data_IF_086038554520
#
_entry.id   IF_086038554520
#
_cell.length_a   1.000
_cell.length_b   1.000
_cell.length_c   1.000
_cell.angle_alpha   90.00
_cell.angle_beta   90.00
_cell.angle_gamma   90.00
#
_symmetry.space_group_name_H-M   'P 1'
#
loop_
_entity.id
_entity.type
_entity.pdbx_description
1 polymer ?
#
# COMPACT_ATOMS: atom_id res chain seq x y z
N UNK A 1 0.62 -28.12 -5.12
CA UNK A 1 -0.35 -27.08 -6.09
C UNK A 1 0.18 -26.43 -6.81
N UNK A 2 -0.02 -27.14 -8.36
CA UNK A 2 0.76 -25.96 -9.52
C UNK A 2 -0.56 -24.68 -9.26
N UNK A 3 -0.11 -23.47 -9.16
CA UNK A 3 -0.76 -22.21 -9.54
C UNK A 3 -1.26 -22.24 -11.19
N UNK A 4 -2.87 -21.94 -10.86
CA UNK A 4 -3.56 -21.65 -11.89
C UNK A 4 -2.69 -21.16 -13.09
N UNK A 5 -2.31 -21.08 -14.54
CA UNK A 5 -2.01 -20.34 -15.18
C UNK A 5 -3.30 -19.55 -15.20
N UNK A 6 -2.45 -18.22 -15.27
CA UNK A 6 -3.36 -16.88 -15.54
C UNK A 6 -3.78 -16.61 -17.10
N UNK A 7 -5.01 -15.93 -16.56
CA UNK A 7 -5.64 -15.80 -18.14
C UNK A 7 -5.11 -15.01 -18.18
N UNK A 8 -4.82 -15.16 -20.13
CA UNK A 8 -4.38 -13.91 -21.02
C UNK A 8 -5.50 -12.77 -20.68
N UNK A 9 -4.50 -11.61 -19.85
CA UNK A 9 -4.96 -10.38 -19.82
C UNK A 9 -5.12 -10.12 -18.10
N UNK A 10 -5.41 -11.07 -17.57
CA UNK A 10 -5.18 -11.30 -15.85
C UNK A 10 -4.38 -10.61 -15.11
N UNK A 11 -4.56 -8.93 -14.99
CA UNK A 11 -4.17 -7.78 -14.61
C UNK A 11 -3.70 -7.91 -13.15
N UNK A 12 -4.50 -9.02 -12.54
CA UNK A 12 -4.49 -9.83 -11.03
C UNK A 12 -3.90 -10.38 -10.45
N UNK A 13 -2.93 -11.06 -11.94
CA UNK A 13 -2.17 -12.26 -11.56
C UNK A 13 -0.87 -11.91 -9.90
N UNK A 14 -0.45 -10.49 -10.35
CA UNK A 14 0.83 -10.26 -9.49
C UNK A 14 0.73 -10.27 -8.16
N UNK A 15 -0.89 -9.69 -8.18
CA UNK A 15 -1.75 -9.44 -6.60
C UNK A 15 -1.58 -8.09 -6.33
N UNK A 16 -0.88 -6.71 -7.21
CA UNK A 16 -0.43 -5.91 -6.93
C UNK A 16 -1.52 -5.06 -6.96
N UNK A 17 -2.86 -5.17 -7.81
CA UNK A 17 -3.93 -4.71 -7.29
C UNK A 17 -4.73 -5.72 -8.05
N UNK A 18 -6.29 -5.61 -7.02
CA UNK A 18 -7.14 -6.68 -7.28
C UNK A 18 -8.09 -5.80 -7.41
N UNK A 19 -9.45 -6.29 -7.84
CA UNK A 19 -10.95 -5.86 -8.07
C UNK A 19 -11.28 -5.09 -6.37
N UNK A 20 -11.33 -5.92 -5.28
CA UNK A 20 -11.82 -5.45 -4.15
C UNK A 20 -10.55 -4.14 -3.73
N UNK A 21 -9.46 -3.60 -4.09
CA UNK A 21 -9.15 -2.31 -4.32
C UNK A 21 -9.56 -1.05 -4.58
N UNK A 22 -10.42 -1.31 -5.66
CA UNK A 22 -11.36 -0.44 -6.36
C UNK A 22 -12.52 0.31 -6.20
N UNK A 23 -12.56 1.47 -5.52
CA UNK A 23 -14.22 1.90 -5.42
C UNK A 23 -15.11 1.82 -5.95
N UNK A 24 -16.47 1.94 -5.80
CA UNK A 24 -17.68 1.39 -6.34
C UNK A 24 -17.11 2.07 -8.10
N UNK A 25 -18.32 1.43 -8.70
CA UNK A 25 -18.25 1.94 -10.29
C UNK A 25 -16.74 1.80 -10.75
N UNK A 26 -15.65 1.31 -10.09
CA UNK A 26 -14.33 0.64 -10.91
C UNK A 26 -14.50 -0.56 -11.05
N UNK A 27 -13.58 -1.03 -12.32
CA UNK A 27 -12.94 -2.38 -12.46
C UNK A 27 -11.83 -2.10 -13.41
N UNK A 28 -11.64 -3.10 -12.89
CA UNK A 28 -10.29 -4.08 -13.46
C UNK A 28 -10.67 -4.53 -14.68
N UNK A 29 -9.66 -3.99 -16.17
CA UNK A 29 -10.76 -4.26 -17.33
C UNK A 29 -9.80 -5.96 -17.81
N UNK A 30 -10.62 -6.19 -18.91
CA UNK A 30 -9.58 -7.92 -19.07
C UNK A 30 -8.13 -8.09 -19.55
N UNK A 31 -7.56 -6.44 -20.39
CA UNK A 31 -7.06 -6.41 -21.37
C UNK A 31 -7.10 -4.90 -21.24
N UNK A 32 -5.23 -4.95 -21.97
CA UNK A 32 -4.90 -3.48 -21.71
C UNK A 32 -5.60 -3.28 -23.47
N UNK A 33 -5.82 -1.49 -23.68
CA UNK A 33 -6.46 -0.89 -24.81
C UNK A 33 -5.41 -1.32 -26.03
N UNK A 34 -6.28 -1.72 -26.61
CA UNK A 34 -5.54 -1.96 -28.69
C UNK A 34 -4.76 -3.63 -28.39
N UNK A 35 -5.66 -4.55 -28.05
CA UNK A 35 -5.66 -5.43 -28.36
C UNK A 35 -3.99 -6.13 -28.39
N UNK A 36 -2.97 -5.31 -27.24
CA UNK A 36 -2.07 -6.22 -27.35
C UNK A 36 -1.71 -7.54 -26.64
N UNK A 37 -0.72 -8.61 -26.55
CA UNK A 37 -0.48 -9.23 -25.39
C UNK A 37 -0.16 -8.74 -24.01
N UNK A 38 -0.44 -10.15 -22.80
CA UNK A 38 -0.36 -9.92 -21.61
C UNK A 38 0.58 -8.90 -20.73
N UNK A 39 0.74 -8.26 -19.88
CA UNK A 39 1.11 -6.74 -19.08
C UNK A 39 2.13 -6.15 -20.63
N UNK A 40 1.55 -5.17 -20.57
CA UNK A 40 2.41 -4.05 -21.73
C UNK A 40 3.36 -3.20 -20.35
N UNK A 41 3.16 -3.56 -19.19
CA UNK A 41 3.71 -2.62 -18.50
C UNK A 41 5.23 -2.18 -18.63
N UNK A 42 6.34 -3.06 -19.22
CA UNK A 42 7.71 -2.69 -19.86
C UNK A 42 8.07 -2.05 -20.87
N UNK A 43 6.84 -2.35 -22.14
CA UNK A 43 6.52 -1.67 -23.08
C UNK A 43 6.82 -0.21 -22.75
N UNK A 44 5.45 0.20 -21.51
CA UNK A 44 5.04 1.37 -21.52
C UNK A 44 6.21 2.22 -20.65
N UNK A 45 6.62 1.37 -19.49
CA UNK A 45 8.19 2.45 -18.94
C UNK A 45 9.13 2.54 -19.93
N UNK A 46 9.37 2.09 -21.01
CA UNK A 46 10.45 2.18 -21.68
C UNK A 46 10.17 3.02 -22.68
N UNK A 47 8.93 3.52 -23.69
CA UNK A 47 8.14 4.35 -24.34
C UNK A 47 8.61 6.26 -23.62
N UNK A 48 7.77 5.77 -22.22
CA UNK A 48 7.61 6.91 -21.36
C UNK A 48 9.18 7.07 -20.65
N UNK A 49 10.34 6.47 -21.07
CA UNK A 49 11.41 6.81 -20.26
C UNK A 49 12.06 6.43 -18.91
N UNK A 50 10.98 6.12 -18.28
CA UNK A 50 10.76 5.51 -17.23
C UNK A 50 12.09 4.46 -16.32
N UNK A 51 12.94 3.61 -17.67
CA UNK A 51 13.96 3.13 -17.53
C UNK A 51 15.77 3.68 -17.83
N UNK A 52 15.20 5.18 -18.41
CA UNK A 52 16.33 5.64 -18.74
C UNK A 52 17.21 6.40 -17.29
N UNK A 53 16.13 6.51 -16.13
CA UNK A 53 16.96 6.91 -14.82
C UNK A 53 18.23 5.80 -14.15
N UNK A 54 17.85 4.61 -14.54
CA UNK A 54 19.05 3.55 -14.49
C UNK A 54 20.36 3.59 -14.89
N UNK A 55 20.75 4.43 -15.71
CA UNK A 55 21.89 4.40 -16.32
C UNK A 55 22.54 5.81 -16.14
N UNK A 56 22.34 6.75 -15.07
CA UNK A 56 23.03 8.25 -14.87
C UNK A 56 23.77 8.27 -13.57
N UNK A 57 25.31 8.35 -13.08
CA UNK A 57 26.04 8.59 -12.50
C UNK A 57 25.36 9.79 -11.11
N UNK A 58 24.27 9.25 -10.43
CA UNK A 58 23.98 10.72 -9.73
C UNK A 58 23.93 9.53 -8.19
N UNK A 59 24.99 9.23 -7.72
CA UNK A 59 25.05 9.00 -6.29
C UNK A 59 25.14 10.07 -5.58
N UNK A 60 23.81 9.88 -4.76
CA UNK A 60 23.48 10.40 -3.33
C UNK A 60 22.69 10.49 -2.89
N UNK A 61 21.22 10.47 -4.22
CA UNK A 61 20.17 11.01 -3.18
C UNK A 61 18.66 10.34 -3.80
N UNK A 62 18.25 9.61 -3.47
CA UNK A 62 16.75 9.12 -3.57
C UNK A 62 17.18 7.50 -3.91
N UNK A 63 17.64 6.70 -3.41
CA UNK A 63 17.70 5.02 -3.65
C UNK A 63 15.76 4.63 -3.68
N UNK A 64 15.16 4.79 -4.52
CA UNK A 64 14.13 4.58 -5.00
C UNK A 64 14.18 3.90 -6.01
N UNK A 65 14.93 2.92 -6.45
CA UNK A 65 15.07 2.07 -7.41
C UNK A 65 13.97 2.00 -8.02
N UNK A 66 13.75 2.15 -9.41
CA UNK A 66 12.79 1.76 -10.30
C UNK A 66 12.76 0.41 -10.79
N UNK A 67 12.42 -0.95 -9.98
CA UNK A 67 12.66 -1.72 -10.13
C UNK A 67 11.35 -2.78 -10.58
N UNK A 68 10.19 -2.11 -9.83
CA UNK A 68 9.20 -2.78 -9.88
C UNK A 68 7.75 -2.01 -10.16
N UNK A 69 7.72 -1.28 -11.56
CA UNK A 69 6.45 -0.34 -11.94
C UNK A 69 6.06 -1.52 -12.46
N UNK A 70 4.68 -1.42 -12.65
CA UNK A 70 3.62 -2.50 -13.29
C UNK A 70 2.39 -1.10 -13.44
N UNK A 71 1.96 -1.22 -14.86
CA UNK A 71 0.74 -0.46 -14.93
C UNK A 71 -0.24 -1.20 -14.86
N UNK A 72 -1.01 -1.02 -14.67
CA UNK A 72 -3.16 -1.33 -14.77
C UNK A 72 -3.81 -0.11 -15.19
N UNK A 73 -4.65 -1.18 -15.68
CA UNK A 73 -5.64 -0.34 -17.12
C UNK A 73 -7.39 -0.99 -16.08
N UNK A 74 -8.23 0.12 -15.60
CA UNK A 74 -8.90 0.27 -14.22
C UNK A 74 -9.91 1.38 -16.16
N UNK A 75 -11.29 0.86 -15.77
CA UNK A 75 -12.13 1.50 -16.24
C UNK A 75 -13.75 1.78 -15.28
N UNK A 76 -14.47 2.74 -15.37
CA UNK A 76 -15.52 3.58 -14.59
C UNK A 76 -16.82 2.99 -15.41
N UNK A 77 -17.36 2.23 -15.11
CA UNK A 77 -18.65 1.83 -15.62
C UNK A 77 -19.82 2.95 -15.98
N UNK A 78 -19.89 4.21 -15.47
CA UNK A 78 -20.91 5.05 -14.99
C UNK A 78 -20.44 6.10 -16.05
N UNK A 79 -19.08 6.52 -16.61
CA UNK A 79 -18.53 7.40 -17.33
C UNK A 79 -17.89 7.35 -18.23
N UNK A 80 -17.59 6.29 -18.48
CA UNK A 80 -16.80 5.46 -18.99
C UNK A 80 -15.77 6.32 -19.57
N UNK A 81 -14.98 6.71 -17.74
CA UNK A 81 -13.66 7.04 -17.54
C UNK A 81 -12.72 5.61 -18.03
N UNK A 82 -11.38 5.99 -19.24
CA UNK A 82 -10.57 5.05 -18.87
C UNK A 82 -9.38 5.10 -18.35
N UNK A 83 -8.32 4.90 -17.90
CA UNK A 83 -7.52 5.25 -17.07
C UNK A 83 -6.29 4.04 -16.54
N UNK A 84 -5.08 4.50 -17.54
CA UNK A 84 -4.03 3.19 -16.77
C UNK A 84 -2.96 4.01 -15.72
N UNK A 85 -2.98 3.04 -14.94
CA UNK A 85 -2.04 3.83 -13.36
C UNK A 85 -0.67 3.23 -13.46
N UNK A 86 0.21 3.58 -12.90
CA UNK A 86 1.55 2.67 -12.84
C UNK A 86 1.83 3.13 -11.30
N UNK A 87 1.75 1.55 -10.77
CA UNK A 87 2.06 1.15 -9.37
C UNK A 87 2.99 0.93 -9.40
N UNK A 88 4.26 1.20 -8.34
CA UNK A 88 5.29 1.22 -7.63
C UNK A 88 5.43 0.61 -6.63
N UNK A 89 6.15 -0.33 -6.09
CA UNK A 89 6.29 -1.16 -4.73
C UNK A 89 7.29 -0.14 -4.08
N UNK A 90 7.05 0.48 -3.02
CA UNK A 90 8.28 1.47 -2.53
C UNK A 90 9.39 0.44 -1.68
N UNK A 91 10.48 -0.21 -2.22
CA UNK A 91 11.29 -1.25 -1.15
C UNK A 91 11.51 -0.78 0.10
N UNK A 92 11.73 0.44 0.08
CA UNK A 92 12.75 0.91 1.47
C UNK A 92 11.51 1.79 2.03
N UNK A 93 10.23 1.77 1.67
CA UNK A 93 9.81 1.36 2.33
C UNK A 93 8.77 0.83 3.26
N UNK A 94 9.67 0.56 4.79
CA UNK A 94 8.93 -0.13 5.48
C UNK A 94 7.83 0.48 6.54
N UNK A 95 6.82 -0.23 6.35
CA UNK A 95 6.32 -1.12 5.73
C UNK A 95 6.08 -0.92 4.39
N UNK A 96 6.14 -2.02 3.45
CA UNK A 96 5.96 -2.06 1.74
C UNK A 96 5.22 -1.62 1.99
N UNK A 97 5.31 -0.54 0.73
CA UNK A 97 3.90 0.70 0.37
C UNK A 97 4.20 0.58 -1.27
N UNK A 98 2.92 0.54 -1.74
CA UNK A 98 2.63 0.47 -3.37
C UNK A 98 2.31 2.11 -3.04
N UNK A 99 2.57 2.39 -4.32
CA UNK A 99 2.04 4.06 -4.61
C UNK A 99 2.00 4.04 -6.39
N UNK A 100 0.90 5.03 -6.55
CA UNK A 100 0.86 5.52 -7.60
C UNK A 100 1.88 6.35 -8.40
N UNK A 101 2.61 6.12 -9.18
CA UNK A 101 3.68 7.08 -9.78
C UNK A 101 3.72 7.58 -11.11
N UNK A 102 2.23 7.46 -11.44
CA UNK A 102 2.23 7.34 -13.43
C UNK A 102 0.29 7.45 -13.33
N UNK A 103 -0.07 8.13 -14.24
CA UNK A 103 -1.45 8.03 -15.25
C UNK A 103 -1.18 8.57 -16.08
N UNK A 104 -2.35 7.78 -16.97
CA UNK A 104 -2.67 8.04 -18.18
C UNK A 104 -4.65 8.41 -18.43
N UNK A 105 -4.58 9.07 -18.90
CA UNK A 105 -5.42 9.38 -18.99
C UNK A 105 -6.33 8.69 -20.14
N UNK A 106 -7.57 8.15 -20.82
CA UNK A 106 -7.60 7.97 -22.27
C UNK A 106 -8.98 8.29 -22.82
N UNK A 107 -9.15 8.86 -23.20
CA UNK A 107 -10.75 9.62 -23.81
C UNK A 107 -11.60 8.65 -24.13
N UNK A 108 -12.75 8.52 -24.35
CA UNK A 108 -13.59 7.17 -24.83
C UNK A 108 -13.29 7.48 -26.74
N UNK A 109 -13.44 8.86 -27.16
CA UNK A 109 -13.04 8.60 -28.68
C UNK A 109 -12.19 9.70 -28.92
N UNK A 110 -11.38 9.96 -29.93
CA UNK A 110 -10.01 10.57 -30.58
C UNK A 110 -10.69 11.95 -30.20
N UNK A 111 -9.92 13.08 -29.82
CA UNK A 111 -10.61 14.56 -29.60
C UNK A 111 -11.66 15.11 -28.29
N UNK A 112 -11.99 14.06 -27.21
CA UNK A 112 -12.89 14.24 -26.65
C UNK A 112 -12.02 14.93 -25.45
N UNK A 113 -12.21 16.38 -24.89
CA UNK A 113 -11.33 17.11 -24.05
C UNK A 113 -10.54 16.67 -22.46
N UNK A 114 -9.99 16.42 -22.64
CA UNK A 114 -9.63 16.24 -20.75
C UNK A 114 -9.73 17.05 -19.82
N UNK A 115 -10.48 17.23 -18.72
CA UNK A 115 -10.81 18.45 -18.14
C UNK A 115 -10.03 18.07 -16.75
N UNK A 116 -9.53 19.29 -15.87
CA UNK A 116 -9.06 18.98 -15.16
C UNK A 116 -9.86 18.82 -13.86
N UNK A 117 -11.50 18.74 -13.86
CA UNK A 117 -12.21 18.13 -13.22
C UNK A 117 -12.42 16.47 -13.37
N UNK A 118 -12.22 15.84 -14.37
CA UNK A 118 -11.89 14.74 -14.65
C UNK A 118 -10.62 14.13 -14.31
N UNK A 119 -9.77 14.71 -14.07
CA UNK A 119 -8.15 14.71 -13.40
C UNK A 119 -8.52 14.52 -11.56
N UNK A 120 -8.99 15.06 -11.18
CA UNK A 120 -9.32 15.28 -9.58
C UNK A 120 -10.56 14.56 -9.34
N UNK A 121 -11.22 14.19 -10.26
CA UNK A 121 -12.80 12.95 -9.67
C UNK A 121 -11.82 11.67 -9.22
N UNK A 122 -10.43 11.05 -10.25
CA UNK A 122 -9.78 9.81 -9.93
C UNK A 122 -9.33 9.72 -8.66
N UNK A 123 -9.67 8.53 -7.80
CA UNK A 123 -9.62 8.63 -6.51
C UNK A 123 -8.53 7.23 -6.28
N UNK A 124 -7.19 8.29 -6.83
CA UNK A 124 -6.05 7.66 -6.57
C UNK A 124 -5.92 7.02 -5.27
N UNK A 125 -5.95 8.50 -4.17
CA UNK A 125 -5.87 8.08 -3.14
C UNK A 125 -6.84 7.11 -1.85
N UNK A 126 -7.80 6.96 -2.54
CA UNK A 126 -8.31 5.39 -2.25
C UNK A 126 -7.88 4.48 -2.73
N UNK A 127 -7.54 4.24 -3.42
CA UNK A 127 -6.61 3.15 -4.42
C UNK A 127 -5.53 2.44 -3.56
N UNK A 128 -4.73 3.80 -3.60
CA UNK A 128 -3.57 3.20 -3.07
C UNK A 128 -3.75 3.01 -1.55
N UNK A 129 -5.07 3.67 -0.55
CA UNK A 129 -4.98 3.27 0.98
C UNK A 129 -5.72 1.87 1.07
N UNK A 130 -6.57 1.24 -0.43
CA UNK A 130 -6.92 -0.15 -0.10
C UNK A 130 -5.90 -1.02 -0.71
N UNK A 131 -5.02 -0.82 -1.26
CA UNK A 131 -3.81 -1.94 -1.87
C UNK A 131 -3.18 -1.59 -0.50
N UNK A 132 -2.91 -0.73 0.13
CA UNK A 132 -1.75 -0.89 1.12
C UNK A 132 -2.25 -1.25 2.13
N UNK A 133 -3.72 -1.08 2.65
CA UNK A 133 -4.48 -2.13 4.01
C UNK A 133 -4.65 -3.33 3.32
N UNK A 134 -5.18 -3.99 2.15
CA UNK A 134 -4.63 -5.18 1.91
C UNK A 134 -3.44 -6.14 1.95
N UNK A 135 -2.46 -5.24 1.35
CA UNK A 135 -0.84 -5.75 1.56
C UNK A 135 -0.58 -6.22 2.65
N UNK A 136 -0.77 -5.04 3.83
CA UNK A 136 -0.71 -5.19 5.06
C UNK A 136 -1.72 -5.93 6.02
N UNK A 137 -2.97 -6.17 5.32
CA UNK A 137 -3.93 -7.54 5.89
C UNK A 137 -3.10 -8.70 5.62
N UNK A 138 -2.72 -8.69 4.57
CA UNK A 138 -1.90 -10.63 4.02
C UNK A 138 -0.87 -10.09 4.39
N UNK A 139 0.64 -9.22 5.15
CA UNK A 139 1.28 -9.55 5.37
C UNK A 139 1.52 -10.14 7.30
N UNK A 140 -0.13 -9.47 8.20
CA UNK A 140 -0.19 -9.96 9.28
C UNK A 140 -0.71 -11.46 8.99
N UNK A 141 -1.36 -11.70 8.11
CA UNK A 141 -1.95 -13.20 7.66
C UNK A 141 -0.91 -14.31 7.84
N UNK A 142 0.23 -13.62 6.30
CA UNK A 142 1.09 -14.91 5.94
C UNK A 142 2.07 -15.35 7.28
N UNK A 143 2.21 -13.96 8.23
CA UNK A 143 2.90 -14.67 9.47
C UNK A 143 1.76 -15.21 10.34
N UNK A 144 0.72 -15.33 10.20
CA UNK A 144 -0.54 -16.14 11.04
C UNK A 144 -0.23 -17.65 10.73
N UNK A 145 0.42 -18.25 9.91
CA UNK A 145 0.81 -19.79 9.50
C UNK A 145 1.29 -20.76 10.39
N UNK A 146 1.58 -19.88 11.45
CA UNK A 146 2.58 -20.03 12.55
C UNK A 146 1.84 -19.86 13.88
N UNK A 147 0.48 -19.29 14.13
CA UNK A 147 0.46 -18.36 15.83
C UNK A 147 1.35 -17.80 15.89
N UNK A 148 2.27 -17.59 15.20
CA UNK A 148 3.24 -16.39 16.01
C UNK A 148 3.55 -15.50 14.74
N UNK A 149 3.54 -14.01 15.03
CA UNK A 149 4.20 -13.27 14.40
C UNK A 149 6.36 -13.10 14.49
N UNK A 150 6.40 -12.94 13.02
CA UNK A 150 7.96 -13.61 13.37
C UNK A 150 8.14 -11.93 13.20
N UNK A 151 8.96 -10.87 13.83
CA UNK A 151 9.97 -9.64 14.18
C UNK A 151 11.10 -9.29 13.04
N UNK A 152 11.49 -8.24 12.76
CA UNK A 152 12.72 -8.06 11.82
C UNK A 152 14.06 -8.66 12.64
N UNK A 153 13.99 -8.61 14.39
CA UNK A 153 15.06 -9.15 14.80
C UNK A 153 14.80 -10.34 15.36
N UNK A 154 14.35 -11.51 14.16
CA UNK A 154 14.20 -13.10 14.53
C UNK A 154 13.44 -13.21 15.13
N UNK A 155 12.63 -12.53 16.56
CA UNK A 155 12.07 -12.76 17.31
C UNK A 155 10.42 -13.38 16.58
N UNK A 156 9.88 -14.09 17.70
CA UNK A 156 8.33 -14.49 17.53
C UNK A 156 7.81 -14.29 18.56
N UNK A 157 6.57 -13.41 18.17
CA UNK A 157 5.54 -12.92 19.20
C UNK A 157 4.13 -14.15 18.84
N UNK A 158 3.09 -14.49 19.75
CA UNK A 158 1.97 -14.72 19.93
C UNK A 158 1.23 -13.54 20.02
N UNK A 159 -0.14 -13.71 18.93
CA UNK A 159 -1.03 -12.90 18.93
C UNK A 159 -1.65 -12.56 20.49
N UNK A 160 -1.53 -13.53 21.20
CA UNK A 160 -1.60 -13.43 22.55
C UNK A 160 -1.06 -12.35 23.37
N UNK A 161 0.31 -12.40 22.62
CA UNK A 161 1.16 -11.51 23.54
C UNK A 161 1.29 -10.38 23.21
N UNK A 162 0.68 -10.01 21.62
CA UNK A 162 0.35 -8.40 21.61
C UNK A 162 -0.44 -7.53 22.36
N UNK A 163 -0.77 -7.89 23.46
CA UNK A 163 -1.96 -7.25 24.24
C UNK A 163 -1.51 -6.99 25.78
N UNK A 164 0.00 -7.64 25.69
CA UNK A 164 0.77 -7.13 26.89
C UNK A 164 1.23 -6.15 26.86
N UNK A 165 2.23 -5.82 27.66
CA UNK A 165 3.45 -4.39 27.76
C UNK A 165 4.48 -4.45 27.18
N UNK A 166 4.71 -3.92 26.34
CA UNK A 166 5.75 -3.82 25.31
C UNK A 166 6.81 -3.55 26.10
N UNK A 167 6.79 -3.10 27.66
CA UNK A 167 8.23 -2.81 27.44
C UNK A 167 9.31 -0.99 27.79
N UNK A 168 10.23 -1.60 27.72
CA UNK A 168 11.30 -0.28 27.56
C UNK A 168 11.97 -0.20 25.63
N UNK A 169 11.07 0.87 25.19
CA UNK A 169 11.70 1.35 24.28
C UNK A 169 13.29 1.58 23.61
N UNK A 170 13.97 1.60 24.88
CA UNK A 170 15.46 1.83 24.45
C UNK A 170 15.65 0.25 24.53
N UNK A 171 15.27 -0.82 25.43
CA UNK A 171 15.84 -2.47 25.43
C UNK A 171 15.25 -2.95 24.83
N UNK A 172 14.40 -2.95 24.27
CA UNK A 172 13.25 -3.95 23.42
C UNK A 172 13.15 -3.61 21.88
N UNK A 173 14.27 -4.56 21.05
CA UNK A 173 14.58 -4.85 20.01
C UNK A 173 13.07 -4.47 19.39
N UNK A 174 12.99 -4.07 18.03
CA UNK A 174 11.30 -4.17 16.91
C UNK A 174 10.10 -3.08 17.97
N UNK A 175 10.75 -2.33 18.69
CA UNK A 175 9.47 -2.08 20.21
C UNK A 175 8.64 -1.11 18.80
N UNK A 176 8.72 -0.75 17.71
CA UNK A 176 7.98 0.24 17.20
C UNK A 176 6.94 -0.93 15.84
N UNK A 177 7.64 -1.94 15.85
CA UNK A 177 6.71 -3.15 14.73
C UNK A 177 6.22 -3.63 16.06
N UNK A 178 6.32 -3.42 17.71
CA UNK A 178 5.34 -4.23 18.49
C UNK A 178 4.37 -3.01 18.73
N UNK A 179 4.98 -2.02 18.65
CA UNK A 179 3.58 -0.89 19.40
C UNK A 179 2.57 -0.68 17.91
N UNK A 180 3.02 -0.87 16.51
CA UNK A 180 1.78 -0.94 15.39
C UNK A 180 1.23 -2.22 15.14
N UNK A 181 2.00 -3.31 16.10
CA UNK A 181 1.15 -4.55 15.55
C UNK A 181 -0.05 -4.29 16.83
N UNK A 182 0.52 -3.88 18.21
CA UNK A 182 -0.47 -3.65 19.15
C UNK A 182 -1.58 -3.24 18.62
N UNK A 183 -1.47 -1.58 18.34
CA UNK A 183 -2.26 -0.44 17.70
C UNK A 183 -3.14 -1.10 16.97
N UNK A 184 -3.15 -1.82 15.78
CA UNK A 184 -2.75 -2.47 15.06
C UNK A 184 -4.48 -3.57 15.40
N UNK A 185 -3.87 -4.01 16.68
CA UNK A 185 -4.58 -5.18 17.37
C UNK A 185 -5.95 -4.68 17.38
N UNK A 186 -5.47 -3.62 18.79
CA UNK A 186 -6.94 -2.93 19.47
C UNK A 186 -7.58 -2.44 18.38
N UNK A 187 -7.03 -1.68 17.26
CA UNK A 187 -8.21 -1.35 16.12
C UNK A 187 -8.81 -2.14 15.26
N UNK A 188 -8.24 -3.31 15.33
CA UNK A 188 -9.20 -4.74 14.54
C UNK A 188 -10.19 -5.12 16.00
N UNK A 189 -9.77 -4.71 16.73
CA UNK A 189 -10.92 -5.20 18.15
C UNK A 189 -12.22 -4.08 18.16
N UNK A 190 -11.70 -2.98 17.36
CA UNK A 190 -13.38 -2.05 17.46
C UNK A 190 -12.52 -1.25 18.35
N UNK A 191 -11.92 -1.20 18.94
CA UNK A 191 -11.21 0.12 19.95
C UNK A 191 -11.25 1.60 19.35
N UNK A 192 -12.32 2.20 20.07
CA UNK A 192 -12.62 3.43 19.40
C UNK A 192 -11.02 4.43 20.04
N UNK A 193 -10.35 4.31 21.03
CA UNK A 193 -9.28 5.19 20.82
C UNK A 193 -7.92 4.03 21.54
N UNK A 194 -7.68 3.25 20.04
CA UNK A 194 -6.23 2.32 19.97
C UNK A 194 -5.20 2.83 21.22
N UNK A 195 -4.82 4.16 20.93
CA UNK A 195 -3.46 4.72 21.94
C UNK A 195 -3.69 5.17 23.49
N UNK A 196 -5.12 5.22 23.70
CA UNK A 196 -5.18 5.62 24.98
C UNK A 196 -5.46 4.03 25.73
N UNK A 197 -6.62 3.20 25.14
CA UNK A 197 -6.24 1.58 25.85
C UNK A 197 -4.36 1.14 25.59
N UNK A 198 -4.20 1.03 24.63
CA UNK A 198 -2.49 1.02 24.90
C UNK A 198 -1.78 1.44 25.66
N UNK A 199 -2.06 2.64 26.26
CA UNK A 199 -1.30 3.63 27.10
C UNK A 199 -1.72 2.87 28.52
N UNK A 200 -2.52 2.75 28.48
CA UNK A 200 -3.47 1.85 29.75
C UNK A 200 -2.73 0.43 29.65
N UNK A 201 -2.52 -0.36 28.65
CA UNK A 201 -1.97 -1.34 28.57
C UNK A 201 -0.14 -1.61 29.36
N UNK A 202 0.20 -0.61 29.12
CA UNK A 202 1.58 -0.48 28.95
C UNK A 202 2.15 0.57 30.04
N UNK A 203 1.56 0.99 30.94
CA UNK A 203 1.75 1.88 32.30
C UNK A 203 2.30 2.92 31.73
N UNK A 204 1.74 3.27 30.64
CA UNK A 204 2.41 4.53 30.41
C UNK A 204 1.53 6.16 29.87
N UNK A 205 2.14 7.51 29.69
CA UNK A 205 1.15 8.50 29.96
C UNK A 205 0.80 8.17 28.34
N UNK A 206 -1.01 8.39 28.04
CA UNK A 206 -1.16 8.66 26.70
C UNK A 206 -0.62 9.64 25.61
N UNK A 207 0.16 10.53 26.32
CA UNK A 207 0.72 11.26 25.08
C UNK A 207 2.28 10.55 25.07
N UNK A 208 2.37 9.62 25.96
CA UNK A 208 3.89 8.73 25.51
C UNK A 208 3.38 8.06 24.24
N UNK A 209 2.05 7.18 24.57
CA UNK A 209 2.15 6.05 23.41
C UNK A 209 1.48 6.66 22.69
N UNK A 210 0.89 7.94 22.13
CA UNK A 210 0.73 8.57 21.08
C UNK A 210 1.70 9.03 20.23
N UNK A 211 2.93 9.54 20.88
CA UNK A 211 4.53 9.68 20.50
C UNK A 211 5.14 8.70 19.73
N UNK A 212 5.02 7.36 20.80
CA UNK A 212 5.21 6.04 20.08
C UNK A 212 4.25 5.87 18.78
N UNK A 213 2.97 6.22 18.62
CA UNK A 213 2.58 5.92 17.36
C UNK A 213 2.70 6.90 16.54
N UNK A 214 3.29 7.73 16.75
CA UNK A 214 3.93 8.90 15.73
C UNK A 214 5.00 8.34 15.36
N UNK A 215 5.69 7.88 15.92
CA UNK A 215 6.93 7.45 15.55
C UNK A 215 7.26 6.50 14.49
N UNK A 216 6.02 5.06 15.08
CA UNK A 216 5.67 4.24 14.43
C UNK A 216 5.17 4.31 12.79
N UNK A 217 4.43 5.45 12.65
CA UNK A 217 3.93 6.19 11.43
C UNK A 217 4.93 6.97 10.64
N UNK A 218 5.78 7.88 11.35
CA UNK A 218 6.85 8.45 10.81
C UNK A 218 7.85 6.90 10.26
N UNK A 219 7.89 5.97 10.55
CA UNK A 219 8.52 5.04 9.76
C UNK A 219 7.85 3.97 9.49
N UNK A 220 6.25 4.07 8.32
CA UNK A 220 6.01 3.70 7.74
C UNK A 220 4.36 2.58 8.44
N UNK A 221 5.09 2.50 9.76
CA UNK A 221 4.48 0.89 10.70
C UNK A 221 3.25 0.68 10.54
N UNK A 222 2.32 2.64 10.89
CA UNK A 222 1.18 2.49 10.57
C UNK A 222 0.65 3.45 9.63
N UNK A 223 -0.41 3.30 9.29
CA UNK A 223 -1.16 4.28 8.25
C UNK A 223 -1.21 5.66 8.70
N UNK A 224 -1.10 6.82 7.86
CA UNK A 224 -1.00 8.40 8.66
C UNK A 224 -2.07 8.74 9.36
N UNK A 225 -2.15 9.14 10.11
CA UNK A 225 -2.94 9.49 10.83
C UNK A 225 -3.98 10.57 10.11
N UNK A 226 -5.21 10.20 10.30
CA UNK A 226 -6.44 10.99 10.02
C UNK A 226 -5.72 12.24 10.48
N UNK A 227 -5.43 13.58 8.83
CA UNK A 227 -5.69 14.75 9.45
C UNK A 227 -6.72 15.92 9.92
N UNK A 228 -6.55 15.70 11.39
CA UNK A 228 -7.73 16.45 11.90
C UNK A 228 -8.10 17.76 11.02
N UNK A 229 -8.95 18.18 11.15
CA UNK A 229 -9.65 19.24 10.44
C UNK A 229 -9.39 20.47 11.04
N UNK A 230 -7.81 21.03 10.78
CA UNK A 230 -7.02 22.34 11.52
C UNK A 230 -8.20 22.92 11.03
N UNK A 231 -9.01 24.00 11.55
CA UNK A 231 -10.18 25.10 11.72
C UNK A 231 -8.66 26.31 12.66
#
# INVERSE_FOLDING_TARGET
MALPTPRPGDQSADGLLTQADLPAGWHLASRFPGERPDDASDEIDRVLGYDDHATGEAADSEQNETVDGRWRYIEHEGTATRVMIRLQRQLYATPEEVRITGVIYLPWRPGDPITSHLLRELPTAKIEAAINKRLFAMKRIATVTGNKILLPSGRKISDRDLLKSLGNPKQVPDFYELVALQHGKLSSQGDENPSATMAGINGVALSTAQGWVAKARSRGLLPPGRRGRAG
#
